data_IF_520217261325
#
_entry.id   IF_520217261325
#
_cell.length_a   1.000
_cell.length_b   1.000
_cell.length_c   1.000
_cell.angle_alpha   90.00
_cell.angle_beta   90.00
_cell.angle_gamma   90.00
#
_symmetry.space_group_name_H-M   'P 1'
#
loop_
_entity.id
_entity.type
_entity.pdbx_description
1 polymer ?
#
# COMPACT_ATOMS: atom_id res chain seq x y z
N UNK A 1 -24.55 -49.82 -45.86
CA UNK A 1 -24.47 -48.89 -44.92
C UNK A 1 -22.75 -48.10 -45.60
N UNK A 2 -23.35 -47.01 -46.30
CA UNK A 2 -21.95 -46.62 -47.29
C UNK A 2 -20.92 -45.65 -46.42
N UNK A 3 -19.81 -45.42 -47.05
CA UNK A 3 -18.10 -45.31 -46.22
C UNK A 3 -18.74 -43.43 -46.20
N UNK A 4 -19.81 -42.60 -46.47
CA UNK A 4 -19.92 -41.67 -46.39
C UNK A 4 -21.12 -40.83 -45.42
N UNK A 5 -21.35 -42.37 -44.77
CA UNK A 5 -22.35 -41.89 -43.58
C UNK A 5 -21.13 -42.20 -42.27
N UNK A 6 -20.20 -42.93 -42.53
CA UNK A 6 -19.27 -42.97 -41.59
C UNK A 6 -18.08 -41.73 -40.88
N UNK A 7 -18.13 -40.67 -42.08
CA UNK A 7 -17.31 -39.32 -41.97
C UNK A 7 -17.85 -38.69 -41.14
N UNK A 8 -19.54 -38.60 -41.67
CA UNK A 8 -20.57 -37.01 -40.83
C UNK A 8 -20.62 -37.53 -39.51
N UNK A 9 -20.73 -38.68 -38.95
CA UNK A 9 -20.34 -38.77 -37.25
C UNK A 9 -19.22 -38.76 -36.56
N UNK A 10 -18.11 -38.61 -37.50
CA UNK A 10 -16.79 -38.38 -36.77
C UNK A 10 -16.25 -36.89 -36.91
N UNK A 11 -16.78 -36.13 -37.47
CA UNK A 11 -16.76 -34.49 -37.63
C UNK A 11 -17.67 -34.00 -36.75
N UNK A 12 -18.85 -34.57 -35.88
CA UNK A 12 -19.69 -33.49 -35.06
C UNK A 12 -19.12 -33.67 -33.22
N UNK A 13 -17.89 -35.61 -33.54
CA UNK A 13 -18.00 -35.40 -31.95
C UNK A 13 -16.72 -35.00 -31.90
N UNK A 14 -15.79 -34.14 -32.56
CA UNK A 14 -14.67 -33.25 -32.52
C UNK A 14 -14.95 -31.83 -32.50
N UNK A 15 -16.42 -31.38 -32.92
CA UNK A 15 -16.34 -29.91 -32.52
C UNK A 15 -17.10 -29.67 -31.16
N UNK A 16 -17.44 -30.85 -30.26
CA UNK A 16 -17.95 -30.55 -29.04
C UNK A 16 -16.92 -30.52 -28.04
N UNK A 17 -15.57 -30.83 -28.32
CA UNK A 17 -14.61 -30.88 -27.33
C UNK A 17 -14.04 -29.60 -27.67
N UNK A 18 -13.82 -28.48 -28.10
CA UNK A 18 -13.23 -27.44 -28.28
C UNK A 18 -14.21 -26.01 -27.70
N UNK A 19 -15.09 -26.19 -26.89
CA UNK A 19 -15.80 -25.23 -26.14
C UNK A 19 -16.34 -25.41 -24.41
N UNK A 20 -15.00 -26.14 -24.10
CA UNK A 20 -14.57 -26.48 -22.48
C UNK A 20 -13.37 -25.34 -21.41
N UNK A 21 -13.38 -24.27 -21.68
CA UNK A 21 -12.67 -23.50 -20.90
C UNK A 21 -13.73 -22.17 -20.61
N UNK A 22 -14.15 -21.39 -21.53
CA UNK A 22 -14.84 -20.40 -21.65
C UNK A 22 -15.90 -19.98 -20.13
N UNK A 23 -16.24 -21.60 -20.06
CA UNK A 23 -17.68 -20.74 -19.37
C UNK A 23 -17.43 -20.98 -17.47
N UNK A 24 -16.09 -21.06 -17.29
CA UNK A 24 -15.57 -21.79 -15.63
C UNK A 24 -14.85 -19.80 -15.19
N UNK A 25 -14.24 -19.07 -16.66
CA UNK A 25 -13.66 -17.71 -16.39
C UNK A 25 -14.90 -17.15 -15.81
N UNK A 26 -15.81 -16.97 -17.07
CA UNK A 26 -17.04 -15.61 -16.88
C UNK A 26 -17.79 -15.97 -15.95
N UNK A 27 -18.01 -16.93 -14.79
CA UNK A 27 -18.85 -17.57 -14.01
C UNK A 27 -17.57 -16.85 -12.64
N UNK A 28 -16.76 -17.16 -12.79
CA UNK A 28 -15.75 -16.56 -11.63
C UNK A 28 -15.62 -14.94 -11.67
N UNK A 29 -15.32 -14.15 -12.98
CA UNK A 29 -15.57 -12.87 -13.33
C UNK A 29 -16.79 -11.94 -12.40
N UNK A 30 -17.99 -12.90 -13.08
CA UNK A 30 -19.35 -12.16 -12.78
C UNK A 30 -19.79 -12.56 -11.11
N UNK A 31 -19.20 -13.37 -10.92
CA UNK A 31 -18.79 -13.64 -9.10
C UNK A 31 -18.06 -12.65 -7.78
N UNK A 32 -16.82 -12.31 -8.60
CA UNK A 32 -16.31 -11.64 -8.34
C UNK A 32 -16.69 -9.91 -8.07
N UNK A 33 -17.62 -9.39 -9.54
CA UNK A 33 -18.36 -8.30 -9.58
C UNK A 33 -19.40 -8.05 -8.80
N UNK A 34 -20.36 -9.27 -8.57
CA UNK A 34 -20.93 -9.24 -7.81
C UNK A 34 -20.91 -9.01 -6.27
N UNK A 35 -19.98 -9.25 -5.83
CA UNK A 35 -18.92 -9.16 -4.63
C UNK A 35 -19.12 -7.66 -4.05
N UNK A 36 -17.83 -7.26 -5.15
CA UNK A 36 -17.37 -5.55 -5.49
C UNK A 36 -18.79 -4.37 -5.66
N UNK A 37 -19.70 -4.79 -6.55
CA UNK A 37 -20.53 -4.21 -6.59
C UNK A 37 -21.37 -3.70 -4.99
N UNK A 38 -21.48 -4.83 -3.89
CA UNK A 38 -21.79 -4.64 -2.74
C UNK A 38 -21.23 -4.14 -1.30
N UNK A 39 -20.06 -4.99 -1.62
CA UNK A 39 -19.03 -5.18 -0.99
C UNK A 39 -17.19 -3.97 -1.45
N UNK A 40 -17.38 -2.85 -0.94
CA UNK A 40 -16.31 -2.07 -1.35
C UNK A 40 -14.98 -2.63 -1.10
N UNK A 41 -13.79 -3.02 -2.40
CA UNK A 41 -12.95 -3.38 -1.94
C UNK A 41 -12.05 -1.88 -1.75
N UNK A 42 -10.99 -1.85 -0.22
CA UNK A 42 -10.38 -0.90 0.09
C UNK A 42 -9.41 -1.03 -0.31
N UNK A 43 -8.34 -0.38 -1.14
CA UNK A 43 -6.63 -0.07 -1.24
C UNK A 43 -6.49 0.81 0.24
N UNK A 44 -5.16 0.10 0.99
CA UNK A 44 -4.82 0.53 2.05
C UNK A 44 -3.97 1.49 2.34
N UNK A 45 -3.23 1.85 1.06
CA UNK A 45 -2.55 2.81 0.79
C UNK A 45 -1.96 3.00 -0.63
N UNK A 46 -1.64 4.30 -0.73
CA UNK A 46 -1.98 4.96 -2.27
C UNK A 46 -1.12 5.81 -2.40
N UNK A 47 0.43 5.88 -2.66
CA UNK A 47 1.47 6.95 -2.74
C UNK A 47 1.32 7.73 -3.98
N UNK A 48 -0.09 7.74 -4.84
CA UNK A 48 -0.10 8.93 -5.87
C UNK A 48 -0.03 10.19 -5.86
N UNK A 49 -0.34 10.70 -4.46
CA UNK A 49 0.01 12.06 -3.69
C UNK A 49 1.45 12.39 -4.21
N UNK A 50 2.08 11.45 -3.66
CA UNK A 50 3.45 11.44 -3.62
C UNK A 50 4.25 11.88 -5.21
N UNK A 51 3.75 11.03 -6.05
CA UNK A 51 4.15 10.90 -7.54
C UNK A 51 3.66 12.43 -8.17
N UNK A 52 2.46 13.15 -7.94
CA UNK A 52 2.19 14.57 -8.00
C UNK A 52 3.11 15.20 -7.28
N UNK A 53 3.41 15.33 -6.49
CA UNK A 53 4.94 15.84 -5.86
C UNK A 53 5.60 16.01 -6.55
N UNK A 54 6.80 14.50 -6.60
CA UNK A 54 8.00 14.42 -6.73
C UNK A 54 8.42 14.49 -8.35
N UNK A 55 7.08 14.68 -9.30
CA UNK A 55 6.77 14.67 -10.78
C UNK A 55 6.49 16.00 -11.34
N UNK A 56 5.67 16.65 -10.77
CA UNK A 56 4.63 18.28 -11.31
C UNK A 56 4.81 18.78 -10.25
N UNK A 57 5.40 18.74 -9.11
CA UNK A 57 5.26 20.00 -8.20
C UNK A 57 4.17 20.08 -7.63
N UNK A 58 3.08 19.53 -7.38
CA UNK A 58 1.65 19.42 -6.59
C UNK A 58 0.63 19.84 -7.68
N UNK A 59 1.19 19.99 -9.10
CA UNK A 59 0.48 21.02 -10.49
C UNK A 59 -0.20 19.32 -11.28
N UNK A 60 -1.88 19.81 -10.63
CA UNK A 60 -2.91 18.29 -11.10
C UNK A 60 -2.84 18.79 -12.61
N UNK A 61 -2.70 19.58 -13.74
CA UNK A 61 -2.62 19.79 -15.38
C UNK A 61 -1.47 19.09 -15.82
N UNK A 62 -0.77 19.05 -15.24
CA UNK A 62 0.31 18.37 -15.74
C UNK A 62 0.53 17.12 -15.42
N UNK A 63 -0.39 16.11 -15.06
CA UNK A 63 -0.36 15.09 -14.59
C UNK A 63 -1.84 14.03 -14.40
N UNK A 64 -2.42 13.82 -15.41
CA UNK A 64 -4.07 13.70 -15.51
C UNK A 64 -4.02 11.92 -15.04
N UNK A 65 -4.68 11.73 -13.54
CA UNK A 65 -5.11 11.19 -13.49
C UNK A 65 -6.37 9.70 -14.22
N UNK A 66 -7.17 10.63 -14.65
CA UNK A 66 -7.92 10.25 -15.38
C UNK A 66 -7.76 9.69 -17.18
N UNK A 67 -6.68 9.77 -17.45
CA UNK A 67 -5.54 9.13 -18.17
C UNK A 67 -4.89 7.64 -18.48
N UNK A 68 -4.53 6.72 -19.25
CA UNK A 68 -3.43 5.72 -18.90
C UNK A 68 -2.15 5.89 -18.63
N UNK A 69 -2.41 5.94 -17.42
CA UNK A 69 -0.81 6.41 -16.96
C UNK A 69 0.35 5.27 -17.25
N UNK A 70 -0.07 4.30 -17.51
CA UNK A 70 1.17 2.94 -17.95
C UNK A 70 1.61 3.13 -19.26
N UNK A 71 1.20 4.23 -19.66
CA UNK A 71 1.69 4.52 -21.73
C UNK A 71 2.29 6.28 -21.07
N UNK A 72 2.87 6.77 -20.08
CA UNK A 72 3.85 7.45 -19.98
C UNK A 72 4.97 7.22 -19.28
N UNK A 73 6.66 8.02 -19.74
CA UNK A 73 7.77 7.54 -19.03
C UNK A 73 7.79 7.39 -17.59
N UNK A 74 8.15 6.19 -17.15
CA UNK A 74 8.29 5.81 -16.16
C UNK A 74 6.58 5.51 -15.87
N UNK A 75 6.10 4.49 -15.98
CA UNK A 75 4.63 4.68 -15.72
C UNK A 75 4.34 4.59 -14.11
N UNK A 76 2.86 5.17 -13.58
CA UNK A 76 2.71 4.84 -12.21
C UNK A 76 2.11 3.63 -12.18
N UNK A 77 1.68 3.06 -10.69
CA UNK A 77 0.97 1.99 -10.32
C UNK A 77 -0.71 2.27 -10.37
N UNK A 78 -0.96 3.77 -10.18
CA UNK A 78 -1.99 4.06 -10.02
C UNK A 78 -2.48 5.01 -11.19
N UNK A 79 -3.73 4.78 -11.39
CA UNK A 79 -5.14 5.78 -12.28
C UNK A 79 -6.18 5.40 -12.35
N UNK A 80 -7.09 6.06 -12.41
CA UNK A 80 -8.70 6.13 -12.78
C UNK A 80 -8.93 4.87 -13.20
N UNK A 81 -8.89 4.60 -14.79
CA UNK A 81 -9.27 4.08 -15.46
C UNK A 81 -8.77 2.43 -14.92
N UNK A 82 -7.57 2.01 -13.96
CA UNK A 82 -7.47 0.80 -13.60
C UNK A 82 -8.11 0.70 -12.50
N UNK A 83 -8.43 1.40 -11.16
CA UNK A 83 -8.81 1.63 -9.92
C UNK A 83 -10.28 1.19 -10.57
N UNK A 84 -11.32 1.98 -11.41
CA UNK A 84 -12.50 1.48 -11.95
C UNK A 84 -12.64 0.42 -12.51
N UNK A 85 -11.72 -0.37 -13.49
CA UNK A 85 -11.45 -2.09 -13.88
C UNK A 85 -11.28 -2.95 -12.63
N UNK A 86 -10.51 -2.46 -12.08
CA UNK A 86 -10.64 -3.07 -10.88
C UNK A 86 -11.53 -3.26 -9.83
N UNK A 87 -12.48 -2.43 -9.91
CA UNK A 87 -13.89 -1.89 -9.20
C UNK A 87 -13.08 -1.86 -7.59
N UNK A 88 -12.49 -0.84 -7.86
CA UNK A 88 -12.26 -0.30 -6.56
C UNK A 88 -13.37 0.32 -5.43
N UNK A 89 -13.59 0.14 -4.80
CA UNK A 89 -14.86 0.93 -4.19
C UNK A 89 -14.37 2.09 -2.74
N UNK A 90 -12.64 1.82 -2.29
CA UNK A 90 -11.97 3.19 -1.54
C UNK A 90 -10.58 2.76 -1.81
N UNK A 91 -10.02 4.24 -1.46
CA UNK A 91 -8.85 4.39 -1.41
C UNK A 91 -7.98 5.02 -0.40
N UNK A 92 -7.46 4.84 0.55
CA UNK A 92 -6.37 5.75 1.29
C UNK A 92 -5.44 6.31 0.44
N UNK A 93 -5.22 7.39 0.52
CA UNK A 93 -4.43 8.41 -0.56
C UNK A 93 -3.13 8.89 0.68
N UNK A 94 -2.13 8.22 0.41
CA UNK A 94 -1.14 8.10 1.12
C UNK A 94 -0.31 10.01 1.13
N UNK A 95 -0.52 10.63 2.44
CA UNK A 95 -0.21 12.02 2.23
C UNK A 95 1.86 11.95 3.00
N UNK A 96 2.48 11.40 2.39
CA UNK A 96 4.21 11.04 2.80
C UNK A 96 4.76 12.14 2.59
N UNK A 97 5.67 12.75 3.55
CA UNK A 97 6.82 13.12 3.66
C UNK A 97 8.23 12.29 3.79
N UNK A 98 9.34 12.30 3.06
CA UNK A 98 10.72 11.74 3.89
C UNK A 98 11.19 12.01 4.77
N UNK A 99 11.24 11.32 5.85
CA UNK A 99 11.29 11.38 6.86
C UNK A 99 13.12 12.21 6.91
N UNK A 100 13.87 11.75 6.17
CA UNK A 100 15.65 12.11 6.10
C UNK A 100 15.72 13.96 5.58
N UNK A 101 14.92 14.19 4.84
CA UNK A 101 14.33 15.40 5.06
C UNK A 101 13.55 16.30 6.36
N UNK A 102 12.80 15.94 6.65
CA UNK A 102 11.82 16.47 7.71
C UNK A 102 11.68 16.02 8.91
N UNK A 103 12.16 14.35 9.54
CA UNK A 103 12.31 14.02 10.72
C UNK A 103 12.75 15.11 11.71
N UNK A 104 12.20 15.49 12.86
CA UNK A 104 12.41 16.37 13.99
C UNK A 104 12.03 17.44 13.81
N UNK A 105 11.61 18.18 11.98
CA UNK A 105 11.59 18.97 12.25
C UNK A 105 9.99 19.65 11.87
N UNK A 106 9.86 21.26 12.56
CA UNK A 106 8.26 21.54 12.13
C UNK A 106 7.66 21.66 10.99
N UNK A 107 9.00 21.97 9.97
CA UNK A 107 8.40 21.75 8.39
C UNK A 107 7.40 20.15 7.92
N UNK A 108 8.11 19.42 9.01
CA UNK A 108 7.26 17.82 8.31
C UNK A 108 5.47 18.07 8.38
N UNK A 109 5.23 18.99 9.54
CA UNK A 109 3.83 19.63 9.68
C UNK A 109 3.27 20.32 8.63
N UNK A 110 3.49 21.30 8.35
CA UNK A 110 3.78 22.33 7.42
C UNK A 110 3.32 20.91 5.64
N UNK A 111 4.84 20.15 5.65
CA UNK A 111 4.39 19.64 4.11
C UNK A 111 3.70 18.03 4.00
N UNK A 112 3.20 17.82 5.70
CA UNK A 112 2.05 17.06 5.19
C UNK A 112 0.27 17.62 5.55
N UNK A 113 0.39 19.00 5.72
CA UNK A 113 -0.65 20.15 5.15
C UNK A 113 -0.75 20.02 3.79
N UNK A 114 0.10 20.35 3.25
CA UNK A 114 0.92 20.22 1.19
C UNK A 114 0.20 19.05 0.82
N UNK A 115 0.32 18.05 1.35
CA UNK A 115 0.05 17.04 0.76
C UNK A 115 -1.23 16.27 1.06
N UNK A 116 -2.35 17.02 2.36
CA UNK A 116 -3.45 17.04 2.07
C UNK A 116 -4.27 17.85 1.56
N UNK A 117 -3.72 19.06 1.28
CA UNK A 117 -4.07 20.36 0.21
C UNK A 117 -4.08 19.34 -0.83
N UNK A 118 -3.48 18.99 -1.53
CA UNK A 118 -3.19 17.76 -2.68
C UNK A 118 -4.39 17.07 -3.04
N UNK A 119 -4.29 16.13 -1.88
CA UNK A 119 -5.25 14.91 -2.10
C UNK A 119 -7.04 15.73 -2.10
N UNK A 120 -7.07 16.80 -1.69
CA UNK A 120 -8.75 17.18 -1.21
C UNK A 120 -8.75 18.03 -3.00
N UNK A 121 -7.58 18.62 -3.13
CA UNK A 121 -7.91 19.00 -4.85
C UNK A 121 -7.68 18.06 -5.66
N UNK A 122 -7.27 16.92 -5.79
CA UNK A 122 -7.17 15.55 -6.59
C UNK A 122 -8.77 15.42 -6.29
N UNK A 123 -8.83 15.29 -5.44
CA UNK A 123 -10.40 14.37 -5.30
C UNK A 123 -11.56 15.30 -6.22
N UNK A 124 -11.65 16.65 -5.71
CA UNK A 124 -12.06 17.58 -6.18
C UNK A 124 -12.36 17.32 -7.71
N UNK A 125 -10.98 17.76 -8.33
CA UNK A 125 -10.86 17.83 -9.59
C UNK A 125 -11.41 16.54 -10.34
N UNK A 126 -11.61 15.47 -9.42
CA UNK A 126 -12.15 14.21 -10.26
C UNK A 126 -13.57 13.93 -9.47
N UNK A 127 -13.84 14.82 -9.10
CA UNK A 127 -15.34 14.48 -8.36
C UNK A 127 -16.16 13.40 -9.05
N UNK A 128 -16.42 13.53 -10.82
CA UNK A 128 -17.07 12.65 -11.27
C UNK A 128 -16.83 11.00 -10.97
N UNK A 129 -15.75 10.52 -10.14
CA UNK A 129 -14.91 9.52 -9.84
C UNK A 129 -14.59 9.38 -8.31
N UNK A 130 -14.49 10.44 -7.69
CA UNK A 130 -14.05 10.51 -6.21
C UNK A 130 -14.81 11.83 -5.24
N UNK A 131 -14.89 10.94 -4.11
CA UNK A 131 -15.22 11.56 -2.83
C UNK A 131 -14.84 11.45 -1.72
N UNK A 132 -14.48 12.30 -1.02
CA UNK A 132 -14.18 12.07 0.45
C UNK A 132 -14.85 11.61 1.32
N UNK A 133 -14.18 10.34 1.83
CA UNK A 133 -14.85 10.04 2.73
C UNK A 133 -13.92 10.20 4.28
N UNK A 134 -15.19 10.10 5.55
CA UNK A 134 -14.18 10.73 6.65
C UNK A 134 -14.83 9.47 7.43
N UNK A 135 -15.30 8.34 6.82
CA UNK A 135 -15.72 7.62 8.29
C UNK A 135 -16.54 5.99 7.29
N UNK A 136 -16.84 5.30 7.98
CA UNK A 136 -17.68 3.81 7.70
C UNK A 136 -18.72 4.20 6.76
N UNK A 137 -19.63 4.41 7.27
CA UNK A 137 -20.95 5.03 6.77
C UNK A 137 -20.63 5.72 5.35
N UNK A 138 -19.88 7.63 5.17
CA UNK A 138 -19.33 8.09 4.04
C UNK A 138 -18.98 6.83 3.14
N UNK A 139 -17.99 5.81 3.51
CA UNK A 139 -17.82 4.83 2.24
C UNK A 139 -18.72 3.95 1.71
N UNK A 140 -19.43 3.56 2.94
CA UNK A 140 -20.82 2.71 1.86
C UNK A 140 -21.89 3.66 0.87
N UNK A 141 -22.03 5.21 1.51
CA UNK A 141 -22.79 5.65 0.67
C UNK A 141 -21.80 6.14 -0.45
N UNK A 142 -20.90 6.60 -0.57
CA UNK A 142 -20.10 7.08 -1.86
C UNK A 142 -19.77 6.03 -3.01
N UNK A 143 -19.61 4.78 -2.38
CA UNK A 143 -19.35 3.44 -3.10
C UNK A 143 -20.74 2.80 -3.56
N UNK A 144 -21.92 3.34 -2.88
CA UNK A 144 -23.43 3.18 -3.61
C UNK A 144 -23.60 3.99 -4.49
N UNK A 145 -23.35 5.24 -5.18
CA UNK A 145 -23.01 6.06 -5.88
C UNK A 145 -22.43 5.55 -7.46
N UNK A 146 -21.55 4.68 -7.49
CA UNK A 146 -20.52 4.31 -8.10
C UNK A 146 -19.16 4.85 -7.95
N UNK A 147 -19.11 6.05 -7.42
CA UNK A 147 -18.05 6.67 -7.18
C UNK A 147 -16.94 6.00 -6.09
N UNK A 148 -15.37 6.22 -6.02
CA UNK A 148 -14.48 5.77 -5.21
C UNK A 148 -14.47 6.57 -4.16
N UNK A 149 -14.24 6.34 -2.54
CA UNK A 149 -14.68 6.66 -1.28
C UNK A 149 -12.91 7.04 -0.91
N UNK A 150 -12.35 8.30 -1.02
CA UNK A 150 -11.09 8.36 -0.99
C UNK A 150 -10.71 9.12 0.49
N UNK A 151 -9.58 8.54 1.22
CA UNK A 151 -9.31 8.55 2.62
C UNK A 151 -8.09 9.18 2.15
N UNK A 152 -7.54 9.75 3.88
CA UNK A 152 -6.25 10.16 3.97
C UNK A 152 -5.82 9.42 4.93
N UNK A 153 -4.41 9.51 4.20
CA UNK A 153 -3.91 8.40 5.34
C UNK A 153 -2.23 8.98 5.42
N UNK A 154 -1.93 9.27 7.08
CA UNK A 154 -0.60 9.95 6.93
C UNK A 154 0.32 8.56 6.85
N UNK A 155 1.63 8.67 6.71
CA UNK A 155 2.45 7.57 6.23
C UNK A 155 3.87 8.48 7.34
N UNK A 156 3.70 8.03 8.66
CA UNK A 156 4.94 8.34 9.82
C UNK A 156 4.82 9.23 10.35
N UNK A 157 4.92 8.90 12.10
CA UNK A 157 4.67 9.82 12.88
C UNK A 157 5.50 10.69 13.02
N UNK A 158 6.48 11.34 12.09
CA UNK A 158 7.46 12.35 12.36
C UNK A 158 6.39 13.73 11.55
N UNK A 159 5.71 13.63 11.45
CA UNK A 159 4.43 14.13 10.63
C UNK A 159 4.19 15.02 11.68
N UNK A 160 3.73 14.48 12.69
CA UNK A 160 3.33 15.60 13.89
C UNK A 160 4.45 16.40 14.72
N UNK A 161 5.39 16.27 14.28
CA UNK A 161 6.57 16.76 14.99
C UNK A 161 6.89 16.88 16.42
N UNK A 162 6.42 15.52 16.83
CA UNK A 162 6.47 15.19 18.43
C UNK A 162 4.92 16.27 19.31
N UNK A 163 4.08 16.64 18.34
CA UNK A 163 2.86 17.49 19.12
C UNK A 163 1.78 16.77 18.87
N UNK A 164 1.02 16.02 20.05
CA UNK A 164 -0.53 15.87 20.12
C UNK A 164 -1.42 16.88 19.67
N UNK A 165 -0.88 18.04 19.73
CA UNK A 165 -2.05 19.17 18.86
C UNK A 165 -2.06 19.27 17.18
N UNK A 166 -0.78 19.13 16.78
CA UNK A 166 -0.66 18.89 15.49
C UNK A 166 -0.85 17.49 15.05
N UNK A 167 -1.15 16.35 15.85
CA UNK A 167 -1.86 15.13 15.39
C UNK A 167 -3.90 15.43 15.34
N UNK A 168 -4.03 16.59 16.13
CA UNK A 168 -5.31 16.82 16.07
C UNK A 168 -5.77 17.93 15.38
N UNK A 169 -5.15 18.81 14.89
CA UNK A 169 -5.52 19.49 13.76
C UNK A 169 -5.13 18.46 12.50
N UNK A 170 -4.04 17.66 12.34
CA UNK A 170 -4.03 16.87 10.85
C UNK A 170 -5.61 15.76 11.14
N UNK A 171 -5.82 15.47 12.22
CA UNK A 171 -7.03 14.62 11.89
C UNK A 171 -8.47 15.42 11.52
N UNK A 172 -8.55 16.94 12.30
CA UNK A 172 -9.77 17.89 11.65
C UNK A 172 -9.42 17.69 10.04
N UNK A 173 -8.18 18.18 9.93
CA UNK A 173 -8.07 18.25 8.23
C UNK A 173 -8.28 17.05 7.39
N UNK A 174 -8.69 15.85 8.01
CA UNK A 174 -9.19 15.02 7.13
C UNK A 174 -8.64 13.61 7.61
N UNK A 175 -7.11 13.35 7.57
CA UNK A 175 -6.28 12.30 8.25
C UNK A 175 -7.34 10.85 8.95
N UNK A 176 -7.52 9.87 8.67
CA UNK A 176 -8.18 8.51 9.14
C UNK A 176 -7.17 7.78 9.53
N UNK A 177 -5.97 7.75 9.35
CA UNK A 177 -4.91 6.61 9.92
C UNK A 177 -3.43 7.35 10.18
N UNK A 178 -2.61 7.02 11.20
CA UNK A 178 -1.17 7.60 11.21
C UNK A 178 -1.01 6.53 11.44
N UNK A 179 0.49 6.44 10.32
CA UNK A 179 1.41 5.12 10.60
C UNK A 179 2.25 5.35 11.51
N UNK A 180 2.95 4.83 12.24
CA UNK A 180 3.75 5.54 13.66
C UNK A 180 4.91 6.14 13.61
N UNK A 181 5.89 5.28 12.53
CA UNK A 181 7.24 5.42 11.73
C UNK A 181 7.07 5.53 10.39
N UNK A 182 7.86 5.85 9.80
CA UNK A 182 8.48 5.19 8.73
C UNK A 182 9.61 4.29 8.22
N UNK A 183 10.34 4.53 7.48
CA UNK A 183 11.90 4.36 7.27
C UNK A 183 13.09 3.93 8.73
N UNK A 184 12.71 5.29 9.35
CA UNK A 184 13.07 5.84 10.67
C UNK A 184 12.70 5.62 12.01
N UNK A 185 13.61 5.18 13.07
CA UNK A 185 12.56 5.16 14.28
C UNK A 185 12.25 6.71 14.89
N UNK A 186 11.54 7.02 15.73
CA UNK A 186 11.35 8.43 16.10
C UNK A 186 11.68 8.21 17.67
N UNK A 187 11.39 9.45 18.57
CA UNK A 187 12.08 9.81 19.25
C UNK A 187 11.00 8.74 20.61
N UNK A 188 9.88 8.20 20.12
CA UNK A 188 9.16 7.72 20.72
C UNK A 188 8.43 6.37 19.96
N UNK A 189 9.02 5.90 18.73
CA UNK A 189 8.56 4.34 18.31
C UNK A 189 9.90 4.08 17.46
N UNK A 190 10.01 2.90 17.87
CA UNK A 190 10.65 2.20 16.74
C UNK A 190 9.86 1.66 15.31
N UNK A 191 11.29 1.65 14.25
CA UNK A 191 11.23 1.55 13.11
C UNK A 191 11.54 -0.32 12.81
N UNK A 192 10.58 -0.59 11.90
CA UNK A 192 11.05 -2.14 11.42
C UNK A 192 12.67 -2.00 10.51
N UNK A 193 12.73 -0.76 9.69
CA UNK A 193 13.91 -0.87 9.20
C UNK A 193 14.91 0.29 10.44
N UNK A 194 15.30 0.10 10.89
CA UNK A 194 16.44 1.12 11.55
C UNK A 194 16.94 0.24 12.57
N UNK A 195 17.63 1.07 13.61
CA UNK A 195 18.47 0.57 14.71
C UNK A 195 17.21 1.06 16.00
N UNK A 196 17.44 -0.03 16.75
CA UNK A 196 16.00 -0.49 17.96
C UNK A 196 16.83 1.01 18.96
N UNK A 197 15.79 1.64 19.52
CA UNK A 197 16.55 2.69 20.43
C UNK A 197 15.78 2.49 21.67
N UNK A 198 13.89 2.00 21.65
CA UNK A 198 13.22 2.23 22.56
C UNK A 198 12.95 0.90 23.17
N UNK A 199 13.22 -0.15 22.50
CA UNK A 199 12.60 -1.54 22.63
C UNK A 199 11.33 -1.68 22.40
N UNK A 200 10.48 -0.75 21.04
CA UNK A 200 8.64 -0.41 21.03
C UNK A 200 8.73 1.01 20.99
N UNK A 201 7.63 1.11 22.38
CA UNK A 201 6.92 2.66 21.96
C UNK A 201 7.57 3.33 23.30
N UNK A 202 7.67 4.56 23.71
CA UNK A 202 8.12 5.30 25.14
C UNK A 202 6.58 5.61 25.11
N UNK A 203 7.02 6.09 26.50
CA UNK A 203 5.21 6.59 27.08
C UNK A 203 4.80 8.07 26.25
N UNK A 204 5.76 8.49 26.26
CA UNK A 204 4.84 9.82 24.82
C UNK A 204 4.26 8.84 23.40
N UNK A 205 5.17 7.55 22.81
CA UNK A 205 4.37 6.73 21.72
C UNK A 205 2.97 5.98 22.53
N UNK A 206 2.62 5.50 23.79
CA UNK A 206 1.44 5.57 23.99
C UNK A 206 0.57 6.31 23.98
N UNK A 207 1.05 7.73 24.74
CA UNK A 207 -0.07 8.70 24.85
C UNK A 207 -0.41 9.01 23.10
N UNK A 208 0.58 8.72 22.78
CA UNK A 208 0.17 9.45 20.80
C UNK A 208 -0.86 8.28 20.29
N UNK A 209 -0.69 7.14 20.98
CA UNK A 209 -1.99 5.59 20.30
C UNK A 209 -3.08 6.23 21.21
N UNK A 210 -3.49 6.52 22.42
CA UNK A 210 -4.55 6.84 23.32
C UNK A 210 -5.26 8.02 22.75
N UNK A 211 -4.39 8.93 21.70
CA UNK A 211 -5.00 10.24 21.23
C UNK A 211 -5.49 10.12 20.33
N UNK A 212 -5.08 8.91 19.43
CA UNK A 212 -5.72 8.57 18.26
C UNK A 212 -7.04 7.73 18.31
N UNK A 213 -7.17 6.88 19.48
CA UNK A 213 -8.32 6.26 19.56
C UNK A 213 -9.35 7.09 20.32
N UNK A 214 -8.89 8.05 20.96
CA UNK A 214 -9.91 9.28 21.55
C UNK A 214 -10.53 10.10 20.36
N UNK A 215 -9.67 10.23 18.74
CA UNK A 215 -9.93 10.85 18.18
C UNK A 215 -10.98 10.19 17.05
N UNK A 216 -11.07 8.90 17.01
CA UNK A 216 -11.48 7.96 15.92
C UNK A 216 -10.37 7.60 15.10
N UNK A 217 -9.00 8.02 14.97
CA UNK A 217 -7.85 7.85 14.09
C UNK A 217 -7.78 6.55 14.63
N UNK A 218 -7.24 5.65 13.05
CA UNK A 218 -7.03 4.63 13.16
C UNK A 218 -5.29 4.29 13.06
N UNK A 219 -4.77 3.41 14.63
CA UNK A 219 -3.19 2.65 14.57
C UNK A 219 -2.73 2.52 13.16
N UNK A 220 -2.12 2.90 12.64
CA UNK A 220 -1.19 1.88 11.75
C UNK A 220 -0.19 1.16 12.16
N UNK A 221 0.42 -0.02 12.11
CA UNK A 221 1.11 -0.18 12.51
C UNK A 221 2.67 -1.09 11.08
N UNK A 222 1.62 -0.60 10.19
CA UNK A 222 3.06 -0.51 9.00
C UNK A 222 4.11 0.38 9.32
N UNK A 223 5.62 -0.35 8.78
CA UNK A 223 6.64 0.26 8.75
C UNK A 223 7.19 -0.13 10.26
N UNK A 224 6.53 -0.10 11.62
CA UNK A 224 6.97 -0.22 13.08
C UNK A 224 7.94 -1.36 13.08
N UNK A 225 8.62 -1.20 14.37
CA UNK A 225 9.10 -2.15 15.21
C UNK A 225 8.65 -3.79 15.34
N UNK A 226 8.64 -5.14 15.42
CA UNK A 226 7.94 -6.11 16.25
C UNK A 226 7.56 -5.40 17.91
N UNK A 227 8.22 -5.30 18.02
CA UNK A 227 8.20 -4.50 19.73
C UNK A 227 7.12 -3.56 19.55
N UNK A 228 7.59 -2.40 18.89
CA UNK A 228 6.34 -1.03 18.84
C UNK A 228 4.82 -1.62 18.46
N UNK A 229 4.89 -2.94 17.29
CA UNK A 229 3.45 -3.67 16.99
C UNK A 229 3.08 -4.04 18.51
N UNK A 230 3.62 -4.80 19.33
CA UNK A 230 3.10 -5.54 20.47
C UNK A 230 2.57 -4.19 21.58
N UNK A 231 3.38 -3.56 21.47
CA UNK A 231 3.04 -2.23 22.33
C UNK A 231 1.93 -1.20 22.03
N UNK A 232 1.89 -1.09 20.69
CA UNK A 232 0.59 -0.47 20.10
C UNK A 232 -0.42 -0.90 20.48
N UNK A 233 -0.55 -2.63 20.36
CA UNK A 233 -1.67 -3.13 20.55
C UNK A 233 -1.84 -3.52 21.96
N UNK A 234 -0.99 -3.54 22.62
CA UNK A 234 -1.39 -3.72 23.85
C UNK A 234 -1.97 -2.25 24.40
N UNK A 235 -1.71 -1.26 24.25
CA UNK A 235 -2.16 -0.09 24.62
C UNK A 235 -3.41 -0.10 24.21
N UNK A 236 -3.48 0.44 22.74
CA UNK A 236 -4.75 0.31 21.87
C UNK A 236 -6.06 0.00 22.42
N UNK A 237 -7.02 0.69 22.48
CA UNK A 237 -8.91 0.19 22.65
C UNK A 237 -9.00 0.14 21.46
N UNK A 238 -8.76 0.54 20.55
CA UNK A 238 -9.54 0.33 19.32
C UNK A 238 -9.08 -0.75 18.26
N UNK A 239 -9.67 -1.36 17.32
CA UNK A 239 -8.99 -2.23 16.43
C UNK A 239 -8.03 -1.41 15.67
N UNK A 240 -6.77 -2.15 14.98
CA UNK A 240 -5.55 -1.47 14.70
C UNK A 240 -5.69 -1.99 13.13
N UNK A 241 -4.68 -1.58 12.03
CA UNK A 241 -4.60 -1.46 10.84
C UNK A 241 -2.69 -2.00 10.53
N UNK A 242 -2.85 -2.82 9.84
CA UNK A 242 -1.48 -2.61 9.03
C UNK A 242 -2.17 -2.24 7.64
N UNK A 243 -1.94 -0.90 7.10
CA UNK A 243 -1.93 -0.26 5.58
C UNK A 243 -1.40 -0.99 4.62
N UNK A 244 -0.31 -1.52 4.76
CA UNK A 244 0.52 -2.07 3.74
C UNK A 244 1.30 -3.42 4.28
N UNK A 245 1.08 -4.52 4.78
CA UNK A 245 2.34 -5.47 5.00
C UNK A 245 1.61 -6.99 4.91
N UNK A 246 2.50 -7.86 4.95
CA UNK A 246 2.38 -9.32 4.77
C UNK A 246 2.88 -9.85 5.66
N UNK A 247 2.69 -11.38 5.34
CA UNK A 247 3.11 -12.11 6.81
C UNK A 247 4.62 -12.54 6.62
N UNK A 248 4.80 -12.57 7.83
CA UNK A 248 6.62 -12.76 8.25
C UNK A 248 6.63 -14.48 8.10
N UNK A 249 5.98 -15.11 8.47
CA UNK A 249 6.07 -17.13 8.11
C UNK A 249 6.04 -17.22 6.69
N UNK A 250 5.34 -16.35 5.64
CA UNK A 250 5.51 -16.34 4.44
C UNK A 250 6.69 -16.02 3.90
N UNK A 251 7.02 -14.64 4.28
CA UNK A 251 8.25 -14.31 3.35
C UNK A 251 8.88 -13.68 4.82
N UNK A 252 10.19 -13.63 5.34
CA UNK A 252 10.67 -12.89 6.40
C UNK A 252 11.65 -11.48 6.07
N UNK A 253 10.79 -10.86 5.67
CA UNK A 253 10.94 -8.99 5.59
C UNK A 253 10.31 -8.27 6.61
N UNK A 254 11.74 -7.61 7.13
CA UNK A 254 11.01 -6.35 8.68
C UNK A 254 9.85 -5.80 8.37
N UNK A 255 9.48 -6.07 7.52
CA UNK A 255 8.21 -5.01 7.16
C UNK A 255 6.94 -5.70 7.38
N UNK A 256 6.88 -7.12 7.30
CA UNK A 256 5.71 -8.13 7.43
C UNK A 256 5.50 -8.47 9.22
N UNK A 257 4.60 -8.95 9.43
CA UNK A 257 3.86 -9.21 10.63
C UNK A 257 4.06 -10.97 11.16
N UNK A 258 4.64 -10.93 12.24
CA UNK A 258 4.75 -11.61 13.13
C UNK A 258 3.25 -12.80 13.38
N UNK A 259 3.22 -13.88 13.43
CA UNK A 259 2.40 -14.74 13.72
C UNK A 259 1.65 -14.59 15.12
N UNK A 260 2.26 -13.79 16.15
CA UNK A 260 1.99 -13.64 17.31
C UNK A 260 1.06 -12.40 17.23
N UNK A 261 1.93 -11.56 16.70
CA UNK A 261 1.09 -10.44 16.47
C UNK A 261 -0.11 -10.69 15.04
N UNK A 262 -0.18 -11.23 14.16
CA UNK A 262 -1.39 -11.45 13.59
C UNK A 262 -2.61 -12.21 14.85
N UNK A 263 -2.45 -13.06 15.49
CA UNK A 263 -3.36 -13.70 16.48
C UNK A 263 -3.92 -12.15 17.31
N UNK A 264 -2.75 -11.52 17.51
CA UNK A 264 -3.54 -9.96 18.52
C UNK A 264 -3.77 -9.05 17.57
N UNK A 265 -3.79 -8.91 16.50
CA UNK A 265 -4.62 -8.23 15.34
C UNK A 265 -5.90 -8.79 15.54
N UNK A 266 -6.35 -10.28 15.33
CA UNK A 266 -7.13 -11.04 15.00
C UNK A 266 -8.29 -11.15 16.10
N UNK A 267 -7.70 -10.73 17.49
CA UNK A 267 -8.43 -10.92 18.78
C UNK A 267 -8.74 -9.50 18.82
N UNK A 268 -7.85 -8.10 18.48
CA UNK A 268 -8.48 -7.02 18.69
C UNK A 268 -9.47 -6.15 17.51
N UNK A 269 -10.15 -7.48 16.58
CA UNK A 269 -10.64 -7.10 14.93
C UNK A 269 -9.92 -5.89 14.38
N UNK A 270 -8.50 -6.23 14.26
CA UNK A 270 -7.80 -5.35 13.12
C UNK A 270 -7.67 -5.96 12.05
N UNK A 271 -7.17 -5.43 11.03
CA UNK A 271 -6.76 -5.83 9.91
C UNK A 271 -5.22 -5.72 9.29
N UNK A 272 -4.77 -7.08 8.72
CA UNK A 272 -3.50 -6.54 7.45
C UNK A 272 -4.24 -6.19 6.29
N UNK A 273 -3.91 -5.27 6.16
CA UNK A 273 -4.29 -5.18 4.05
C UNK A 273 -2.69 -5.53 3.55
N UNK A 274 -3.17 -6.82 2.70
CA UNK A 274 -1.80 -7.60 2.18
C UNK A 274 -1.20 -6.05 1.09
N UNK A 275 0.42 -6.15 1.09
CA UNK A 275 0.49 -5.75 -0.35
C UNK A 275 1.44 -6.61 -1.32
N UNK A 276 1.50 -6.28 -2.59
CA UNK A 276 1.66 -6.89 -3.46
C UNK A 276 3.77 -6.91 -3.93
N UNK A 277 3.69 -5.82 -2.80
CA UNK A 277 5.69 -5.60 -3.48
C UNK A 277 6.02 -7.49 -3.16
N UNK A 278 6.76 -7.55 -4.05
CA UNK A 278 7.47 -8.81 -5.00
C UNK A 278 8.30 -9.36 -3.37
N UNK A 279 9.03 -8.43 -3.29
CA UNK A 279 9.82 -8.83 -1.83
C UNK A 279 9.20 -9.05 -0.38
N UNK A 280 8.25 -8.72 -0.79
CA UNK A 280 7.14 -8.85 0.84
C UNK A 280 6.27 -10.01 0.90
N UNK A 281 6.01 -10.85 -0.60
CA UNK A 281 5.24 -11.87 -0.65
C UNK A 281 6.51 -13.07 -1.44
N UNK A 282 7.31 -13.35 -1.26
CA UNK A 282 8.14 -14.23 -1.81
C UNK A 282 9.46 -14.15 -1.73
N UNK A 283 10.21 -15.10 -0.41
CA UNK A 283 10.88 -15.47 0.00
C UNK A 283 12.50 -15.22 -0.88
N UNK A 284 12.18 -16.32 -2.11
CA UNK A 284 13.29 -15.98 -3.37
C UNK A 284 13.49 -14.81 -3.38
N UNK A 285 12.38 -13.50 -3.65
CA UNK A 285 12.65 -12.54 -4.01
C UNK A 285 13.05 -11.44 -3.44
N UNK A 286 12.66 -11.57 -1.88
CA UNK A 286 13.79 -11.50 -0.82
C UNK A 286 15.05 -11.24 -0.94
N UNK A 287 14.94 -12.39 -0.84
CA UNK A 287 16.75 -13.02 -0.56
C UNK A 287 17.58 -12.30 -1.98
N UNK A 288 17.16 -12.56 -3.30
CA UNK A 288 17.69 -11.67 -4.38
C UNK A 288 17.75 -10.47 -3.94
N UNK A 289 16.84 -9.34 -3.58
CA UNK A 289 16.96 -8.13 -3.39
C UNK A 289 18.06 -8.05 -2.51
N UNK A 290 18.00 -8.55 -0.89
CA UNK A 290 18.77 -8.26 -0.21
C UNK A 290 20.32 -8.48 -0.54
N UNK A 291 20.49 -9.31 -1.81
CA UNK A 291 21.98 -9.82 -2.42
C UNK A 291 21.87 -8.46 -3.96
N UNK A 292 20.96 -7.89 -4.04
CA UNK A 292 21.03 -6.85 -4.99
C UNK A 292 21.56 -5.40 -4.16
N UNK A 293 20.90 -5.25 -3.03
CA UNK A 293 21.19 -4.16 -2.11
C UNK A 293 22.94 -4.07 -1.66
N UNK A 294 22.84 -5.61 -1.33
CA UNK A 294 24.35 -5.35 -0.65
C UNK A 294 25.75 -5.37 -1.59
N UNK A 295 25.07 -5.89 -2.62
CA UNK A 295 26.32 -5.90 -3.87
C UNK A 295 26.56 -4.67 -4.16
N UNK A 296 25.53 -3.50 -4.05
CA UNK A 296 25.16 -2.18 -4.49
C UNK A 296 25.79 -1.39 -3.65
N UNK A 297 25.79 -1.77 -2.47
CA UNK A 297 26.49 -1.01 -1.49
C UNK A 297 28.11 -1.56 -1.50
N UNK A 298 28.48 -2.23 -2.03
CA UNK A 298 30.14 -2.77 -1.88
C UNK A 298 30.64 -2.33 -3.52
N UNK A 299 29.98 -1.92 -4.18
CA UNK A 299 29.77 -1.40 -5.69
C UNK A 299 30.72 0.24 -5.29
N UNK A 300 29.23 0.80 -4.51
CA UNK A 300 29.39 2.00 -4.40
C UNK A 300 30.57 2.67 -3.18
N UNK A 301 30.81 1.90 -2.39
CA UNK A 301 31.97 2.15 -1.86
C UNK A 301 33.41 2.07 -1.77
N UNK A 302 33.20 0.98 -3.24
CA UNK A 302 34.75 0.70 -3.91
C UNK A 302 34.97 1.41 -5.14
N UNK A 303 33.98 1.46 -5.68
CA UNK A 303 33.96 2.32 -7.15
C UNK A 303 33.63 3.73 -7.40
N UNK A 304 34.33 4.15 -8.53
CA UNK A 304 33.54 5.49 -8.90
C UNK A 304 32.21 5.29 -9.23
N UNK A 305 30.90 6.39 -9.53
CA UNK A 305 29.55 5.69 -10.14
C UNK A 305 29.25 5.47 -11.48
N UNK A 306 30.00 5.61 -12.13
CA UNK A 306 29.90 4.86 -13.53
C UNK A 306 30.35 3.78 -13.43
N UNK A 307 31.44 3.42 -13.54
CA UNK A 307 32.12 2.19 -12.82
C UNK A 307 31.02 0.94 -12.29
N UNK A 308 30.59 1.39 -11.21
CA UNK A 308 29.81 0.85 -10.40
C UNK A 308 28.49 0.64 -11.08
N UNK A 309 28.08 1.31 -12.09
CA UNK A 309 26.76 0.83 -12.51
C UNK A 309 26.79 0.11 -13.56
N UNK A 310 28.38 0.25 -14.29
CA UNK A 310 28.51 -1.04 -15.15
C UNK A 310 28.89 -2.29 -14.66
N UNK A 311 29.35 -2.10 -13.45
CA UNK A 311 29.29 -3.72 -12.90
C UNK A 311 28.27 -4.21 -12.00
N UNK A 312 27.64 -2.83 -11.25
CA UNK A 312 25.80 -3.66 -11.28
C UNK A 312 25.02 -3.75 -12.22
N UNK A 313 25.25 -3.53 -13.60
CA UNK A 313 24.47 -4.70 -14.53
C UNK A 313 24.89 -5.74 -15.30
N UNK A 314 25.90 -5.63 -14.82
CA UNK A 314 27.27 -7.48 -14.80
C UNK A 314 26.56 -7.96 -14.38
N UNK A 315 26.46 -7.75 -12.90
CA UNK A 315 25.91 -8.72 -11.71
C UNK A 315 24.61 -8.98 -11.74
N UNK A 316 23.63 -8.13 -11.62
CA UNK A 316 21.93 -8.09 -12.40
C UNK A 316 21.88 -9.02 -13.75
N UNK A 317 22.79 -8.83 -14.92
CA UNK A 317 22.72 -10.18 -16.04
C UNK A 317 22.96 -11.54 -15.66
N UNK A 318 23.89 -11.92 -14.77
CA UNK A 318 24.23 -12.71 -14.33
C UNK A 318 23.10 -13.85 -13.08
N UNK A 319 22.86 -12.67 -12.10
CA UNK A 319 21.91 -13.00 -11.33
C UNK A 319 20.19 -12.48 -11.68
N UNK A 320 19.55 -13.30 -12.33
CA UNK A 320 18.30 -13.10 -12.59
C UNK A 320 17.11 -12.81 -11.72
N UNK A 321 16.16 -11.93 -11.44
CA UNK A 321 15.30 -11.87 -10.32
C UNK A 321 14.50 -13.41 -10.75
N UNK A 322 14.25 -13.86 -9.79
CA UNK A 322 13.48 -14.71 -9.73
C UNK A 322 11.72 -14.29 -10.20
N UNK A 323 11.14 -15.42 -10.73
CA UNK A 323 10.02 -15.21 -11.51
C UNK A 323 9.05 -15.24 -9.96
N UNK A 324 8.00 -14.35 -9.97
CA UNK A 324 7.14 -14.14 -8.72
C UNK A 324 5.60 -14.02 -9.44
N UNK A 325 5.26 -15.08 -9.28
CA UNK A 325 3.82 -15.55 -9.35
C UNK A 325 2.52 -15.28 -8.17
N UNK A 326 0.99 -15.09 -8.78
CA UNK A 326 -0.09 -14.59 -7.44
C UNK A 326 -0.36 -16.16 -6.91
N UNK A 327 1.11 -17.29 -7.11
CA UNK A 327 0.78 -18.54 -6.16
C UNK A 327 2.15 -18.98 -5.65
N UNK A 328 2.83 -17.46 -5.30
CA UNK A 328 3.91 -17.79 -4.37
C UNK A 328 3.12 -17.31 -3.28
#
# INVERSE_FOLDING_TARGET
MNFVQRLRLRTLVIALLLSGPSLYADDLDTRVANVLKTTPLIDGHNDMPWQYHRRVSNHLSQLDLASDLTQIDNPTHTDLPRLRRGMVGGVFWSVYVPIEGYGGKPQAVQAVMDQIDLVKRLINHHDHDLQLALDASSIRKIHATGKIASLIGMEGGHSINNSLASLRQLYDLGARYMTLTHSKGLLWADSATDTTRHDGLTSFGELVVLEMNRLGMMVDLSHVSFDTMRDALRVSRSPVIFSHSSAYAVTQHARNVPDDVLALVGKKRGIVMVNYLTSYVSEPMRLHRAALEDHQEMLNRNYEPEAARELMAQWSALHPAPEVTLFD
#
